data_IF_405773631595
#
_entry.id   IF_405773631595
#
_cell.length_a   1.000
_cell.length_b   1.000
_cell.length_c   1.000
_cell.angle_alpha   90.00
_cell.angle_beta   90.00
_cell.angle_gamma   90.00
#
_symmetry.space_group_name_H-M   'P 1'
#
loop_
_entity.id
_entity.type
_entity.pdbx_description
1 polymer ?
#
# COMPACT_ATOMS: atom_id res chain seq x y z
N UNK A 1 -12.01 26.21 3.50
CA UNK A 1 -10.46 26.32 3.87
C UNK A 1 -10.06 24.74 3.90
N UNK A 2 -9.77 24.48 2.46
CA UNK A 2 -9.06 23.30 1.52
C UNK A 2 -7.60 22.81 2.54
N UNK A 3 -7.95 22.08 3.06
CA UNK A 3 -6.18 21.22 3.83
C UNK A 3 -5.73 20.80 2.71
N UNK A 4 -4.45 21.53 2.02
CA UNK A 4 -3.81 20.94 1.43
C UNK A 4 -3.42 19.89 1.73
N UNK A 5 -3.67 18.45 1.35
CA UNK A 5 -2.96 17.15 1.58
C UNK A 5 -1.81 17.42 1.56
N UNK A 6 -0.35 17.34 2.16
CA UNK A 6 1.10 17.67 1.27
C UNK A 6 0.70 16.02 0.75
N UNK A 7 0.93 15.98 -0.48
CA UNK A 7 1.55 14.67 -1.41
C UNK A 7 2.80 14.61 -1.13
N UNK A 8 3.26 13.73 -0.04
CA UNK A 8 4.34 12.96 -0.30
C UNK A 8 5.02 12.78 -1.42
N UNK A 9 5.95 13.37 -1.85
CA UNK A 9 6.30 13.04 -3.33
C UNK A 9 7.56 11.86 -3.66
N UNK A 10 6.61 10.63 -4.22
CA UNK A 10 7.63 9.45 -4.14
C UNK A 10 8.65 9.72 -4.77
N UNK A 11 9.17 9.21 -4.38
CA UNK A 11 10.74 8.81 -5.44
C UNK A 11 10.25 7.95 -6.48
N UNK A 12 9.77 6.82 -6.34
CA UNK A 12 9.24 6.13 -7.68
C UNK A 12 8.40 7.21 -8.54
N UNK A 13 8.22 8.52 -8.80
CA UNK A 13 7.36 9.44 -9.41
C UNK A 13 8.10 9.88 -10.35
N UNK A 14 9.71 9.78 -10.33
CA UNK A 14 10.59 10.09 -11.14
C UNK A 14 11.38 8.90 -11.77
N UNK A 15 10.79 7.68 -11.85
CA UNK A 15 10.67 6.77 -12.60
C UNK A 15 10.69 6.57 -14.14
N UNK A 16 11.04 6.61 -14.98
CA UNK A 16 10.49 6.78 -16.19
C UNK A 16 9.31 5.38 -16.42
N UNK A 17 8.44 5.68 -17.00
CA UNK A 17 7.11 5.40 -17.61
C UNK A 17 7.70 4.61 -18.69
N UNK A 18 7.03 2.91 -19.03
CA UNK A 18 7.16 2.50 -20.13
C UNK A 18 5.80 2.69 -21.22
N UNK A 19 6.45 3.49 -22.09
CA UNK A 19 5.44 3.82 -23.25
C UNK A 19 5.02 2.93 -24.22
N UNK A 20 5.03 0.99 -24.11
CA UNK A 20 4.81 0.18 -24.78
C UNK A 20 3.76 -0.36 -24.12
N UNK A 21 3.49 0.09 -22.86
CA UNK A 21 2.23 -0.41 -21.76
C UNK A 21 1.79 0.66 -21.51
N UNK A 22 0.15 -0.16 -21.33
CA UNK A 22 -1.23 0.72 -20.55
C UNK A 22 -1.60 -0.02 -19.52
N UNK A 23 -2.19 0.84 -18.63
CA UNK A 23 -2.87 0.37 -17.44
C UNK A 23 -4.64 1.18 -17.35
N UNK A 24 -5.61 -0.22 -17.50
CA UNK A 24 -6.56 0.05 -17.02
C UNK A 24 -7.16 -0.43 -15.38
N UNK A 25 -8.08 0.39 -14.62
CA UNK A 25 -8.09 0.18 -13.46
C UNK A 25 -9.50 0.34 -13.36
N UNK A 26 -10.56 -0.25 -12.72
CA UNK A 26 -11.91 -0.43 -12.07
C UNK A 26 -12.12 -0.53 -10.81
N UNK A 27 -13.30 0.35 -10.24
CA UNK A 27 -13.19 0.29 -8.15
C UNK A 27 -14.35 -0.91 -8.32
N UNK A 28 -14.30 -1.48 -6.88
CA UNK A 28 -15.33 -2.67 -6.66
C UNK A 28 -16.53 -1.31 -6.98
N UNK A 29 -17.69 -2.05 -7.35
CA UNK A 29 -19.22 -1.75 -7.17
C UNK A 29 -20.30 -2.21 -6.92
N UNK A 30 -20.79 -1.89 -6.68
CA UNK A 30 -22.20 -2.12 -5.42
C UNK A 30 -23.24 -1.57 -6.87
N UNK A 31 -24.08 -3.06 -6.85
CA UNK A 31 -25.13 -2.91 -7.99
C UNK A 31 -26.35 -2.60 -6.97
N UNK A 32 -27.24 -1.22 -6.70
CA UNK A 32 -28.82 -0.71 -6.22
C UNK A 32 -29.29 -2.12 -6.61
N UNK A 33 -30.59 -1.92 -5.41
CA UNK A 33 -32.38 -2.42 -6.78
C UNK A 33 -32.90 -1.53 -7.70
N UNK A 34 -31.97 -0.31 -7.42
CA UNK A 34 -32.69 0.91 -8.76
C UNK A 34 -31.85 0.31 -9.69
N UNK A 35 -30.68 0.00 -9.88
CA UNK A 35 -29.99 -0.21 -11.01
C UNK A 35 -29.07 0.71 -11.47
N UNK A 36 -29.00 1.43 -10.41
CA UNK A 36 -27.86 2.49 -10.45
C UNK A 36 -26.46 1.86 -9.75
N UNK A 37 -25.10 1.85 -10.16
CA UNK A 37 -24.14 1.78 -9.41
C UNK A 37 -23.23 2.25 -8.78
N UNK A 38 -22.97 2.28 -7.88
CA UNK A 38 -22.01 3.01 -6.67
C UNK A 38 -20.71 2.13 -6.49
N UNK A 39 -19.88 2.80 -6.40
CA UNK A 39 -18.47 2.34 -5.75
C UNK A 39 -18.82 2.00 -4.54
N UNK A 40 -18.12 0.58 -4.04
CA UNK A 40 -17.99 -0.31 -2.84
C UNK A 40 -17.60 0.65 -1.81
N UNK A 41 -16.38 0.54 -1.98
CA UNK A 41 -15.23 1.27 -1.37
C UNK A 41 -13.88 2.47 -2.41
N UNK A 42 -13.35 3.00 -1.78
CA UNK A 42 -12.09 3.60 -2.34
C UNK A 42 -11.10 2.26 -3.35
N UNK A 43 -10.31 2.67 -4.07
CA UNK A 43 -9.70 1.72 -4.85
C UNK A 43 -8.31 1.10 -3.87
N UNK A 44 -7.77 0.33 -3.87
CA UNK A 44 -7.30 -0.50 -3.07
C UNK A 44 -6.01 -1.26 -4.00
N UNK A 45 -6.24 -1.12 -5.40
CA UNK A 45 -5.48 -1.58 -5.98
C UNK A 45 -4.50 -0.81 -6.45
N UNK A 46 -2.84 -1.21 -6.75
CA UNK A 46 -2.02 -0.28 -6.90
C UNK A 46 -1.25 -0.69 -8.43
N UNK A 47 -0.57 -0.57 -9.13
CA UNK A 47 0.32 -0.85 -10.52
C UNK A 47 1.29 0.33 -11.05
N UNK A 48 2.62 -0.51 -11.15
CA UNK A 48 3.21 0.72 -11.81
C UNK A 48 4.18 -0.41 -12.98
N UNK A 49 4.56 0.46 -13.85
CA UNK A 49 4.96 -0.34 -15.00
C UNK A 49 6.51 0.93 -15.34
N UNK A 50 7.45 0.40 -15.48
CA UNK A 50 8.71 0.95 -15.87
C UNK A 50 9.50 0.46 -16.33
N UNK A 51 10.12 1.63 -17.07
CA UNK A 51 10.96 1.24 -18.26
C UNK A 51 12.43 1.74 -17.33
N UNK A 52 13.63 0.71 -16.92
CA UNK A 52 14.69 0.74 -16.41
C UNK A 52 15.89 1.15 -17.49
N UNK A 53 15.91 0.51 -18.35
CA UNK A 53 16.74 0.79 -19.53
C UNK A 53 16.61 -0.12 -20.91
N UNK A 54 16.93 -0.43 -22.13
CA UNK A 54 16.35 -0.44 -23.27
C UNK A 54 16.34 -2.31 -23.32
N UNK A 55 16.34 -2.94 -22.21
CA UNK A 55 16.30 -4.60 -22.19
C UNK A 55 15.77 -5.16 -20.85
N UNK A 56 15.50 -3.64 -19.76
CA UNK A 56 14.97 -4.43 -18.38
C UNK A 56 13.96 -3.35 -18.32
N UNK A 57 12.71 -4.27 -18.07
CA UNK A 57 11.32 -3.36 -17.74
C UNK A 57 10.55 -4.45 -16.47
N UNK A 58 10.10 -3.03 -15.75
CA UNK A 58 9.58 -4.23 -14.34
C UNK A 58 7.91 -3.47 -13.97
N UNK A 59 7.11 -4.18 -14.18
CA UNK A 59 5.50 -4.16 -14.51
C UNK A 59 5.48 -4.57 -13.15
N UNK A 60 4.00 -4.37 -12.20
CA UNK A 60 3.58 -5.14 -11.11
C UNK A 60 2.21 -4.66 -10.64
N UNK A 61 0.82 -5.23 -10.56
CA UNK A 61 -0.32 -4.73 -10.37
C UNK A 61 -0.31 -5.91 -8.68
N UNK A 62 -1.26 -5.09 -7.94
CA UNK A 62 -1.19 -5.20 -6.63
C UNK A 62 -2.50 -4.82 -5.90
N UNK A 63 -3.44 -6.11 -5.89
CA UNK A 63 -4.31 -6.04 -5.07
C UNK A 63 -4.74 -5.54 -3.55
N UNK A 64 -4.92 -4.70 -3.10
CA UNK A 64 -5.49 -4.31 -1.75
C UNK A 64 -6.73 -5.25 -1.35
N UNK A 65 -6.80 -4.82 0.09
CA UNK A 65 -7.65 -5.59 0.97
C UNK A 65 -7.51 -5.09 2.26
N UNK A 66 -9.19 -4.40 2.77
CA UNK A 66 -8.70 -3.72 4.45
C UNK A 66 -8.11 -2.49 4.21
N UNK A 67 -8.24 -1.60 3.33
CA UNK A 67 -7.42 -0.57 3.14
C UNK A 67 -5.80 -0.63 1.95
N UNK A 68 -6.38 0.13 1.69
CA UNK A 68 -4.86 0.57 0.45
C UNK A 68 -3.65 0.64 0.66
N UNK A 69 -3.45 0.50 2.44
CA UNK A 69 -1.97 1.16 3.05
C UNK A 69 -0.68 -0.23 2.60
N UNK A 70 -1.26 -1.50 2.57
CA UNK A 70 -0.17 -2.43 2.19
C UNK A 70 0.55 -2.63 0.72
N UNK A 71 -0.98 -1.95 -0.12
CA UNK A 71 -0.78 -1.83 -1.65
C UNK A 71 0.15 -1.19 -1.65
N UNK A 72 -0.16 0.38 -1.53
CA UNK A 72 0.61 1.49 -1.36
C UNK A 72 2.39 1.28 -1.17
N UNK A 73 2.42 0.89 0.02
CA UNK A 73 3.52 0.86 0.82
C UNK A 73 4.11 -0.63 -0.47
N UNK A 74 3.59 -1.27 -1.25
CA UNK A 74 4.85 -2.19 -1.43
C UNK A 74 4.43 -1.84 -3.17
N UNK A 75 3.34 -0.82 -3.79
CA UNK A 75 3.74 -0.08 -4.68
C UNK A 75 4.93 0.53 -4.87
N UNK A 76 5.36 1.41 -3.82
CA UNK A 76 6.73 2.07 -3.68
C UNK A 76 7.54 1.45 -3.37
N UNK A 77 7.63 0.26 -2.24
CA UNK A 77 9.17 -0.45 -1.94
C UNK A 77 9.33 -1.15 -3.00
N UNK A 78 8.62 -2.49 -3.69
CA UNK A 78 9.08 -2.98 -4.57
C UNK A 78 9.64 -2.69 -5.27
N UNK A 79 9.65 -1.53 -6.22
CA UNK A 79 11.21 -0.97 -6.80
C UNK A 79 12.26 -0.72 -6.27
N UNK A 80 11.76 -0.13 -5.57
CA UNK A 80 13.32 -0.16 -4.50
C UNK A 80 14.22 -1.01 -4.18
N UNK A 81 13.52 -2.31 -3.77
CA UNK A 81 14.40 -3.56 -3.64
C UNK A 81 15.02 -4.06 -4.89
N UNK A 82 14.35 -3.40 -6.18
CA UNK A 82 14.52 -4.32 -7.06
C UNK A 82 15.30 -3.41 -8.44
N UNK A 83 15.18 -1.92 -8.39
CA UNK A 83 15.58 -1.51 -9.15
C UNK A 83 17.05 -0.74 -8.90
N UNK A 84 16.91 -0.47 -7.52
CA UNK A 84 18.35 0.19 -7.15
C UNK A 84 19.64 -0.43 -6.88
N UNK A 85 20.01 -1.22 -7.88
CA UNK A 85 21.02 -1.85 -8.55
C UNK A 85 20.97 -3.37 -8.00
N UNK A 86 19.88 -4.05 -7.45
CA UNK A 86 20.07 -5.37 -7.38
C UNK A 86 19.80 -6.25 -8.38
N UNK A 87 19.41 -6.11 -9.55
CA UNK A 87 19.20 -6.55 -10.87
C UNK A 87 20.86 -6.10 -12.19
N UNK A 88 21.40 -5.35 -11.55
CA UNK A 88 22.68 -5.03 -12.50
C UNK A 88 23.13 -6.18 -12.55
N UNK A 89 23.85 -6.40 -13.27
CA UNK A 89 25.09 -7.69 -14.41
C UNK A 89 23.79 -9.06 -14.01
N UNK A 90 22.79 -9.37 -13.68
CA UNK A 90 22.36 -10.59 -13.53
C UNK A 90 21.05 -10.76 -14.72
N UNK A 91 21.75 -11.53 -15.28
CA UNK A 91 20.98 -12.13 -16.56
C UNK A 91 20.54 -13.43 -16.56
N UNK A 92 20.91 -14.22 -15.63
CA UNK A 92 20.58 -15.87 -15.44
C UNK A 92 19.58 -15.69 -14.84
N UNK A 93 18.69 -16.67 -14.89
CA UNK A 93 17.29 -16.90 -14.28
C UNK A 93 17.45 -16.90 -12.58
N UNK A 94 17.76 -17.94 -11.91
CA UNK A 94 18.49 -18.16 -11.11
C UNK A 94 18.59 -16.95 -10.14
N UNK A 95 19.86 -16.06 -10.88
CA UNK A 95 19.81 -14.49 -10.50
C UNK A 95 19.10 -13.74 -10.02
N UNK A 96 18.02 -13.87 -10.98
CA UNK A 96 17.36 -12.90 -11.13
C UNK A 96 16.01 -13.48 -10.11
N UNK A 97 16.18 -14.96 -9.90
CA UNK A 97 15.03 -14.74 -9.09
C UNK A 97 15.28 -14.99 -7.42
N UNK A 98 16.66 -15.16 -7.33
CA UNK A 98 17.49 -14.89 -5.89
C UNK A 98 16.89 -13.31 -5.61
N UNK A 99 16.88 -12.40 -6.54
CA UNK A 99 16.61 -10.74 -6.26
C UNK A 99 15.16 -10.64 -6.06
N UNK A 100 14.42 -11.13 -6.85
CA UNK A 100 12.62 -11.02 -6.58
C UNK A 100 12.36 -11.47 -5.24
N UNK A 101 12.80 -13.04 -5.01
CA UNK A 101 12.75 -13.41 -3.69
C UNK A 101 12.98 -12.84 -2.66
N UNK A 102 14.38 -11.52 -2.50
CA UNK A 102 14.84 -11.32 -1.44
C UNK A 102 14.26 -9.99 -1.41
N UNK A 103 13.64 -9.19 -2.15
CA UNK A 103 12.74 -7.83 -2.20
C UNK A 103 11.47 -8.29 -1.71
N UNK A 104 10.86 -9.23 -2.16
CA UNK A 104 9.54 -9.54 -1.70
C UNK A 104 9.93 -10.02 0.04
N UNK A 105 10.53 -10.35 0.31
CA UNK A 105 11.01 -10.69 1.79
C UNK A 105 11.45 -8.93 2.11
N UNK A 106 12.66 -8.15 1.99
CA UNK A 106 12.80 -7.26 2.31
C UNK A 106 11.37 -6.24 2.02
N UNK A 107 10.47 -6.13 1.36
CA UNK A 107 9.16 -5.52 1.39
C UNK A 107 8.71 -5.54 2.17
N UNK A 108 8.35 -7.10 3.02
CA UNK A 108 7.32 -7.81 3.97
C UNK A 108 7.68 -7.19 5.36
N UNK A 109 9.10 -7.54 5.97
CA UNK A 109 9.62 -7.05 6.90
C UNK A 109 9.90 -5.90 7.30
N UNK A 110 10.47 -4.96 5.95
CA UNK A 110 10.38 -3.33 6.19
C UNK A 110 8.46 -2.69 6.69
N UNK A 111 7.38 -3.46 5.87
CA UNK A 111 6.19 -3.01 6.53
C UNK A 111 5.74 -3.38 7.95
N UNK A 112 6.28 -4.62 8.49
CA UNK A 112 5.56 -4.76 9.86
C UNK A 112 7.07 -3.98 10.61
N UNK A 113 7.88 -3.78 10.71
CA UNK A 113 8.97 -2.35 10.97
C UNK A 113 7.88 -0.98 11.03
N UNK A 114 7.72 -1.08 9.54
CA UNK A 114 6.80 0.34 9.67
C UNK A 114 5.71 0.63 10.50
N UNK A 115 4.95 -0.40 11.20
CA UNK A 115 3.53 -0.85 11.99
C UNK A 115 3.94 -0.99 13.33
N UNK A 116 5.09 -1.16 13.59
CA UNK A 116 5.05 -1.66 14.87
C UNK A 116 5.11 -1.38 16.17
N UNK A 117 5.76 0.51 16.17
CA UNK A 117 5.38 1.08 17.07
C UNK A 117 3.56 1.74 17.15
N UNK A 118 2.55 1.42 16.17
CA UNK A 118 1.73 1.84 15.73
C UNK A 118 0.69 0.50 16.45
N UNK A 119 1.34 -0.88 16.43
CA UNK A 119 0.92 -2.02 17.23
C UNK A 119 1.19 -2.01 18.79
N UNK A 120 2.00 -1.52 19.22
CA UNK A 120 2.53 -1.24 20.63
C UNK A 120 1.68 -0.14 21.27
N UNK A 121 1.52 0.72 20.70
CA UNK A 121 0.80 2.06 20.74
C UNK A 121 -0.77 1.67 20.97
N UNK A 122 -1.38 0.78 19.98
CA UNK A 122 -2.38 0.04 19.89
C UNK A 122 -2.53 -0.67 21.70
N UNK A 123 -1.98 -1.83 21.42
CA UNK A 123 -1.79 -2.47 22.82
C UNK A 123 -2.08 -1.62 23.73
N UNK A 124 -1.21 -0.84 24.01
CA UNK A 124 -0.87 0.06 25.77
C UNK A 124 -2.72 0.70 25.25
N UNK A 125 -3.36 0.97 24.90
CA UNK A 125 -4.35 1.76 24.60
C UNK A 125 -5.55 0.86 25.34
N UNK A 126 -5.57 -0.54 24.48
CA UNK A 126 -5.92 -1.35 24.96
C UNK A 126 -5.88 -1.97 26.45
N UNK A 127 -4.86 -1.82 26.94
CA UNK A 127 -4.64 -1.94 28.43
C UNK A 127 -5.35 -0.94 29.21
N UNK A 128 -5.55 0.11 28.89
CA UNK A 128 -6.58 1.20 29.52
C UNK A 128 -7.50 1.39 29.17
N UNK A 129 -8.54 0.76 28.60
CA UNK A 129 -9.79 0.31 28.70
C UNK A 129 -10.12 -0.69 29.41
N UNK A 130 -11.05 -0.41 30.16
CA UNK A 130 -11.86 -1.20 31.56
C UNK A 130 -12.40 -2.43 30.86
N UNK A 131 -11.96 -3.65 30.95
CA UNK A 131 -12.51 -5.15 30.61
C UNK A 131 -14.02 -5.11 30.88
N UNK A 132 -14.38 -5.82 29.71
CA UNK A 132 -16.16 -6.05 29.54
C UNK A 132 -16.97 -5.00 28.99
N UNK A 133 -16.52 -3.31 28.71
CA UNK A 133 -17.25 -2.38 28.20
C UNK A 133 -17.03 -2.70 26.32
N UNK A 134 -18.02 -2.78 25.72
CA UNK A 134 -18.49 -3.05 24.34
C UNK A 134 -18.11 -1.63 24.05
N UNK A 135 -16.91 -1.05 22.77
CA UNK A 135 -16.76 0.09 22.17
C UNK A 135 -17.83 1.24 22.03
N UNK A 136 -19.11 0.21 21.87
CA UNK A 136 -20.50 0.83 21.60
C UNK A 136 -20.81 2.07 22.57
N UNK A 137 -20.76 1.34 24.00
CA UNK A 137 -21.03 2.06 25.31
C UNK A 137 -20.59 3.17 25.59
N UNK A 138 -19.07 3.34 25.42
CA UNK A 138 -18.16 4.49 25.34
C UNK A 138 -18.80 5.43 24.37
N UNK A 139 -18.86 5.37 23.11
CA UNK A 139 -19.40 5.94 21.94
C UNK A 139 -20.92 7.47 22.64
N UNK A 140 -21.26 6.69 23.16
CA UNK A 140 -22.51 6.67 23.58
C UNK A 140 -22.79 7.88 24.76
N UNK A 141 -21.93 7.32 25.79
CA UNK A 141 -21.82 8.03 27.05
C UNK A 141 -20.48 9.18 27.21
N UNK A 142 -19.84 9.21 26.45
CA UNK A 142 -18.87 10.39 26.83
C UNK A 142 -18.95 11.62 26.14
N UNK A 143 -19.91 12.44 26.76
CA UNK A 143 -19.91 13.94 26.72
C UNK A 143 -18.53 14.70 27.55
N UNK A 144 -17.49 13.87 26.99
CA UNK A 144 -16.10 14.86 27.38
C UNK A 144 -15.32 15.46 26.82
N UNK A 145 -16.03 16.90 26.96
CA UNK A 145 -15.41 18.12 26.60
C UNK A 145 -13.83 17.82 27.74
N UNK A 146 -12.62 18.14 26.82
CA UNK A 146 -11.98 18.34 26.99
C UNK A 146 -11.39 19.88 26.73
N UNK A 147 -10.75 19.96 27.83
CA UNK A 147 -10.02 21.61 27.69
C UNK A 147 -8.93 22.04 26.91
#
# INVERSE_FOLDING_TARGET
>A
MSGEVSETKSWTDDLPVCFYTGVGLSTNQIYKEDGYRREARECEDRSFHFKIDDHTFLYGVFNGKDGSSVADFSAQRMPAEILLGQLNDKTSPEAVKAVLSEAFLAVERSYFESIDDLLAERANLLCELPEGMELNHMMHTNNFRIL
#
